data_IF_257660811743
#
_entry.id   IF_257660811743
#
_cell.length_a   1.000
_cell.length_b   1.000
_cell.length_c   1.000
_cell.angle_alpha   90.00
_cell.angle_beta   90.00
_cell.angle_gamma   90.00
#
_symmetry.space_group_name_H-M   'P 1'
#
loop_
_entity.id
_entity.type
_entity.pdbx_description
1 polymer ?
#
# COMPACT_ATOMS: atom_id res chain seq x y z
N UNK A 1 -14.14 -0.63 14.50
CA UNK A 1 -12.52 -0.78 14.27
C UNK A 1 -12.67 -1.64 14.85
N UNK A 2 -12.06 -2.91 14.20
CA UNK A 2 -12.13 -3.98 14.95
C UNK A 2 -10.22 -3.91 15.64
N UNK A 3 -10.15 -3.98 16.87
CA UNK A 3 -8.76 -3.74 17.89
C UNK A 3 -7.89 -5.03 17.37
N UNK A 4 -7.00 -4.85 16.91
CA UNK A 4 -5.99 -6.15 16.89
C UNK A 4 -5.46 -6.75 18.34
N UNK A 5 -5.55 -8.27 17.84
CA UNK A 5 -5.51 -9.05 19.02
C UNK A 5 -3.83 -8.51 19.29
N UNK A 6 -3.10 -8.63 20.90
CA UNK A 6 -2.14 -8.51 21.23
C UNK A 6 -1.40 -9.71 20.91
N UNK A 7 -1.87 -10.91 20.55
CA UNK A 7 -1.07 -11.91 20.22
C UNK A 7 -1.39 -12.18 18.46
N UNK A 8 -1.66 -11.22 17.70
CA UNK A 8 -1.69 -11.63 15.97
C UNK A 8 -0.48 -12.22 15.47
N UNK A 9 0.64 -11.69 15.85
CA UNK A 9 1.74 -11.98 15.57
C UNK A 9 2.54 -13.37 15.36
N UNK A 10 1.98 -13.86 16.54
CA UNK A 10 2.40 -15.42 16.86
C UNK A 10 1.20 -16.24 16.04
N UNK A 11 0.07 -15.75 16.13
CA UNK A 11 -0.90 -16.42 15.37
C UNK A 11 -0.74 -16.51 14.08
N UNK A 12 -0.34 -15.29 13.39
CA UNK A 12 -0.20 -15.27 11.76
C UNK A 12 0.94 -15.95 11.49
N UNK A 13 2.39 -16.19 12.11
CA UNK A 13 3.16 -17.31 11.68
C UNK A 13 2.63 -18.21 11.80
N UNK A 14 2.50 -18.93 12.78
CA UNK A 14 1.56 -20.24 13.00
C UNK A 14 0.72 -20.49 11.70
N UNK A 15 -0.05 -19.71 11.58
CA UNK A 15 -1.10 -19.42 10.31
C UNK A 15 -0.31 -19.94 8.85
N UNK A 16 1.02 -18.93 8.83
CA UNK A 16 1.75 -19.55 7.62
C UNK A 16 2.52 -20.52 7.53
N UNK A 17 3.14 -21.34 8.69
CA UNK A 17 3.07 -22.69 9.25
C UNK A 17 2.87 -23.34 8.76
N UNK A 18 1.56 -23.40 9.05
CA UNK A 18 0.17 -24.66 8.80
C UNK A 18 0.00 -24.55 7.28
N UNK A 19 -0.28 -23.36 6.87
CA UNK A 19 -1.05 -22.86 5.52
C UNK A 19 -0.65 -22.50 4.77
N UNK A 20 0.15 -23.08 3.41
CA UNK A 20 0.80 -22.85 2.70
C UNK A 20 0.56 -21.89 1.53
N UNK A 21 -0.96 -21.73 1.62
CA UNK A 21 -2.24 -20.49 0.74
C UNK A 21 -1.64 -19.25 1.65
N UNK A 22 -1.98 -19.19 2.70
CA UNK A 22 -2.16 -18.43 3.19
C UNK A 22 -0.67 -18.00 3.32
N UNK A 23 0.58 -18.69 3.38
CA UNK A 23 1.96 -18.75 3.64
C UNK A 23 2.42 -17.54 2.35
N UNK A 24 1.98 -18.06 0.99
CA UNK A 24 1.98 -17.77 -0.41
C UNK A 24 1.64 -15.84 -0.41
N UNK A 25 0.34 -15.93 -0.17
CA UNK A 25 -0.05 -14.28 0.00
C UNK A 25 0.33 -13.32 0.69
N UNK A 26 0.70 -14.00 1.98
CA UNK A 26 1.69 -12.99 2.80
C UNK A 26 2.84 -12.45 2.53
N UNK A 27 3.68 -13.46 1.85
CA UNK A 27 4.99 -12.70 1.06
C UNK A 27 4.63 -12.06 -0.08
N UNK A 28 3.62 -11.90 -0.68
CA UNK A 28 3.22 -10.97 -1.64
C UNK A 28 3.09 -10.03 -1.15
N UNK A 29 2.24 -9.92 0.42
CA UNK A 29 1.80 -8.74 0.65
C UNK A 29 3.41 -8.37 2.14
N UNK A 30 3.95 -8.73 1.75
CA UNK A 30 5.18 -8.31 2.30
C UNK A 30 6.61 -7.56 1.68
N UNK A 31 6.14 -7.80 0.12
CA UNK A 31 6.55 -7.14 -0.46
C UNK A 31 6.04 -5.52 -1.31
N UNK A 32 5.22 -5.54 -0.40
CA UNK A 32 4.56 -4.36 -0.89
C UNK A 32 4.92 -2.95 -0.49
N UNK A 33 5.26 -2.18 -1.19
CA UNK A 33 6.85 -0.82 -0.29
C UNK A 33 5.63 0.34 -0.06
N UNK A 34 4.10 0.26 -0.29
CA UNK A 34 3.70 1.21 0.08
C UNK A 34 2.60 0.65 1.05
N UNK A 35 2.35 1.83 2.24
CA UNK A 35 1.47 1.44 2.91
C UNK A 35 0.16 0.96 2.58
N UNK A 36 -0.48 0.52 1.82
CA UNK A 36 -1.70 0.08 1.09
C UNK A 36 -3.12 0.08 2.42
N UNK A 37 -4.35 0.18 2.40
CA UNK A 37 -5.55 0.18 2.86
C UNK A 37 -6.20 -0.72 2.17
N UNK A 38 -6.28 -1.47 1.34
CA UNK A 38 -6.82 -2.21 0.39
C UNK A 38 -5.94 -2.99 -0.54
N UNK A 39 -6.64 -3.90 -0.87
CA UNK A 39 -5.79 -4.89 -2.24
C UNK A 39 -7.33 -5.91 -2.87
N UNK A 40 -7.06 -6.03 -4.38
CA UNK A 40 -8.18 -6.82 -4.76
C UNK A 40 -7.69 -8.56 -4.82
N UNK A 41 -8.24 -9.39 -4.93
CA UNK A 41 -8.18 -10.83 -4.91
C UNK A 41 -7.34 -10.76 -6.43
N UNK A 42 -8.10 -9.93 -7.35
CA UNK A 42 -7.37 -9.94 -9.02
C UNK A 42 -6.00 -9.55 -8.52
N UNK A 43 -5.71 -8.48 -7.99
CA UNK A 43 -4.27 -8.39 -7.91
C UNK A 43 -3.21 -8.93 -7.25
N UNK A 44 -3.94 -9.32 -6.01
CA UNK A 44 -3.01 -10.67 -5.18
C UNK A 44 -2.49 -12.32 -6.25
N UNK A 45 -4.05 -12.99 -6.82
CA UNK A 45 -3.57 -13.71 -7.84
C UNK A 45 -2.64 -13.30 -9.18
N UNK A 46 -2.30 -11.93 -9.52
CA UNK A 46 -1.29 -11.78 -10.77
C UNK A 46 0.01 -11.85 -9.95
N UNK A 47 0.04 -10.92 -8.76
CA UNK A 47 1.45 -11.19 -8.03
C UNK A 47 1.98 -12.30 -7.89
N UNK A 48 1.15 -13.84 -7.12
CA UNK A 48 1.27 -15.03 -7.17
C UNK A 48 1.92 -15.65 -8.08
N UNK A 49 1.28 -15.35 -9.52
CA UNK A 49 1.61 -15.90 -10.58
C UNK A 49 2.94 -15.40 -11.21
N UNK A 50 3.36 -13.83 -10.95
CA UNK A 50 4.50 -13.53 -11.08
C UNK A 50 5.69 -13.78 -10.43
N UNK A 51 5.56 -14.73 -9.19
CA UNK A 51 6.12 -14.95 -7.90
C UNK A 51 6.23 -16.32 -8.11
N UNK A 52 5.74 -17.12 -9.37
CA UNK A 52 5.23 -18.67 -9.16
C UNK A 52 4.57 -19.70 -8.36
N UNK A 53 3.96 -19.08 -7.76
CA UNK A 53 2.88 -19.20 -7.38
C UNK A 53 1.66 -19.79 -7.96
N UNK A 54 1.38 -20.95 -8.25
CA UNK A 54 -0.43 -21.70 -8.89
C UNK A 54 -1.80 -21.73 -7.72
N UNK A 55 -1.85 -20.48 -7.43
CA UNK A 55 -3.12 -20.63 -6.59
C UNK A 55 -4.34 -19.98 -7.05
N UNK A 56 -5.17 -20.63 -7.29
CA UNK A 56 -6.10 -20.32 -7.76
C UNK A 56 -7.22 -19.20 -6.33
N UNK A 57 -7.99 -18.04 -7.15
CA UNK A 57 -9.27 -16.81 -6.76
C UNK A 57 -9.29 -18.01 -5.34
N UNK A 58 -10.60 -18.89 -5.64
CA UNK A 58 -11.03 -18.82 -4.22
C UNK A 58 -9.77 -19.46 -2.81
N UNK A 59 -8.73 -19.86 -3.33
CA UNK A 59 -7.60 -19.98 -2.50
C UNK A 59 -7.34 -18.71 -1.72
N UNK A 60 -7.01 -17.83 -2.48
CA UNK A 60 -6.84 -16.13 -2.54
C UNK A 60 -7.88 -15.98 -1.39
N UNK A 61 -9.13 -16.10 -1.54
CA UNK A 61 -10.41 -15.66 -1.01
C UNK A 61 -10.40 -16.63 0.35
N UNK A 62 -9.75 -17.95 0.63
CA UNK A 62 -9.66 -18.43 1.61
C UNK A 62 -8.74 -17.80 2.69
N UNK A 63 -7.72 -17.54 1.55
CA UNK A 63 -6.54 -16.85 2.63
C UNK A 63 -7.30 -15.41 3.47
N UNK A 64 -7.90 -14.54 2.87
CA UNK A 64 -8.10 -13.55 3.59
C UNK A 64 -8.81 -13.61 4.32
N UNK A 65 -10.11 -14.66 4.12
CA UNK A 65 -10.80 -14.80 4.94
C UNK A 65 -10.39 -15.22 6.97
N UNK A 66 -9.24 -16.15 6.17
CA UNK A 66 -8.20 -16.46 7.33
C UNK A 66 -7.46 -15.48 7.86
N UNK A 67 -7.01 -14.61 7.21
CA UNK A 67 -6.35 -13.23 7.53
C UNK A 67 -7.43 -12.22 8.58
N UNK A 68 -8.92 -12.39 8.14
CA UNK A 68 -9.92 -11.36 8.59
C UNK A 68 -10.01 -12.13 9.80
N UNK A 69 -10.14 -13.39 10.50
CA UNK A 69 -10.18 -14.39 11.08
C UNK A 69 -9.45 -13.62 12.37
N UNK A 70 -8.46 -13.33 11.82
CA UNK A 70 -6.85 -12.72 12.52
C UNK A 70 -7.61 -11.34 13.27
N UNK A 71 -8.28 -10.83 12.89
CA UNK A 71 -8.75 -9.19 12.73
C UNK A 71 -7.50 -8.56 12.04
N UNK A 72 -6.59 -8.77 11.17
CA UNK A 72 -5.77 -8.15 10.50
C UNK A 72 -6.42 -7.49 9.11
N UNK A 73 -7.83 -7.52 8.38
CA UNK A 73 -9.25 -6.58 8.37
C UNK A 73 -10.25 -7.19 7.51
N UNK A 74 -10.87 -6.89 7.18
CA UNK A 74 -11.68 -6.99 6.61
C UNK A 74 -12.27 -7.69 4.75
N UNK A 75 -12.45 -8.69 4.58
CA UNK A 75 -12.99 -9.41 3.22
C UNK A 75 -14.26 -8.82 2.95
N UNK A 76 -14.13 -8.11 1.42
CA UNK A 76 -15.30 -7.54 1.18
C UNK A 76 -15.92 -8.36 -0.31
N UNK A 77 -16.80 -8.99 -0.41
CA UNK A 77 -16.94 -10.02 -1.60
C UNK A 77 -17.97 -8.95 -2.61
N UNK A 78 -17.27 -8.90 -3.81
CA UNK A 78 -17.35 -8.50 -4.69
C UNK A 78 -18.43 -8.60 -5.15
N UNK A 79 -19.58 -7.32 -5.70
CA UNK A 79 -20.75 -7.66 -6.76
C UNK A 79 -21.01 -6.63 -7.48
N UNK A 80 -22.21 -7.04 -8.27
CA UNK A 80 -22.42 -6.35 -9.42
C UNK A 80 -21.32 -5.81 -10.66
N UNK A 81 -20.76 -6.88 -10.44
CA UNK A 81 -18.99 -5.86 -11.30
C UNK A 81 -18.09 -5.36 -10.38
N UNK A 82 -18.12 -5.24 -9.10
CA UNK A 82 -17.52 -4.75 -8.13
C UNK A 82 -16.78 -6.03 -7.87
N UNK A 83 -15.00 -5.91 -7.90
CA UNK A 83 -13.75 -6.49 -7.15
C UNK A 83 -13.93 -6.92 -5.89
N UNK A 84 -13.94 -8.41 -5.37
CA UNK A 84 -13.73 -8.57 -3.92
C UNK A 84 -12.34 -8.29 -3.85
N UNK A 85 -12.18 -7.78 -2.78
CA UNK A 85 -11.49 -7.04 -2.10
C UNK A 85 -10.96 -6.99 0.07
N UNK A 86 -9.84 -7.31 0.02
CA UNK A 86 -9.58 -7.25 1.44
C UNK A 86 -8.85 -5.59 2.08
N UNK A 87 -9.62 -5.47 2.64
CA UNK A 87 -9.22 -3.77 3.20
C UNK A 87 -9.18 -3.69 4.80
N UNK A 88 -7.51 -3.50 4.63
CA UNK A 88 -6.83 -4.22 6.19
C UNK A 88 -6.95 -3.01 7.02
N UNK A 89 -6.73 -3.21 8.69
CA UNK A 89 -7.31 -2.81 9.72
C UNK A 89 -6.33 -1.77 10.12
N UNK A 90 -4.74 -2.02 9.59
CA UNK A 90 -4.25 -1.06 9.53
C UNK A 90 -3.63 -1.34 8.07
N UNK A 91 -2.13 -0.54 7.94
CA UNK A 91 -1.78 -0.52 6.27
C UNK A 91 -1.17 -1.77 6.47
N UNK A 92 -1.18 -1.99 5.07
CA UNK A 92 -0.52 -3.60 4.89
C UNK A 92 1.60 -3.98 5.53
N UNK A 93 1.89 -2.67 5.46
CA UNK A 93 3.13 -2.89 6.13
C UNK A 93 3.44 -3.96 7.54
N UNK A 94 2.38 -3.41 8.27
CA UNK A 94 1.78 -4.30 8.86
C UNK A 94 2.03 -5.62 9.29
N UNK A 95 1.52 -6.10 8.42
CA UNK A 95 1.82 -7.75 8.10
C UNK A 95 2.85 -8.06 7.55
N UNK A 96 4.13 -7.67 7.07
CA UNK A 96 5.27 -7.49 6.91
C UNK A 96 6.19 -7.59 8.48
N UNK A 97 5.74 -6.36 9.38
CA UNK A 97 6.88 -6.43 10.42
C UNK A 97 6.62 -7.49 11.34
N UNK A 98 4.84 -7.96 11.30
CA UNK A 98 4.64 -9.45 12.00
C UNK A 98 4.81 -10.09 11.89
N UNK A 99 5.03 -10.32 10.62
CA UNK A 99 5.80 -11.73 10.27
C UNK A 99 7.43 -11.79 10.29
N UNK A 100 8.48 -10.85 10.38
CA UNK A 100 9.20 -10.39 10.94
C UNK A 100 9.35 -10.99 12.09
N UNK A 101 8.92 -10.87 12.96
CA UNK A 101 8.91 -11.07 14.71
C UNK A 101 8.18 -9.95 15.58
N UNK A 102 8.31 -8.74 14.96
CA UNK A 102 7.93 -7.68 16.04
C UNK A 102 7.12 -7.98 16.37
N UNK A 103 6.82 -7.25 17.99
CA UNK A 103 5.37 -7.51 18.64
C UNK A 103 5.64 -5.59 18.55
N UNK A 104 4.09 -5.68 17.84
CA UNK A 104 3.22 -4.21 17.86
C UNK A 104 2.89 -3.74 18.97
N UNK A 105 3.47 -2.92 20.03
CA UNK A 105 3.18 -2.31 21.06
C UNK A 105 2.46 -1.33 20.45
N UNK A 106 0.70 -1.49 20.77
CA UNK A 106 -0.20 -0.83 20.45
C UNK A 106 -0.09 1.09 20.56
N UNK A 107 0.71 1.20 19.68
CA UNK A 107 1.29 2.86 19.34
C UNK A 107 -0.71 3.48 19.25
N UNK A 108 -1.31 4.21 19.65
CA UNK A 108 -2.39 4.85 19.75
C UNK A 108 -1.31 5.80 18.37
N UNK A 109 -1.51 6.24 17.10
CA UNK A 109 -1.40 6.40 16.02
C UNK A 109 -2.10 8.10 16.43
N UNK A 110 -0.98 8.72 16.79
CA UNK A 110 -1.17 10.17 15.94
C UNK A 110 -0.04 10.05 15.08
N UNK A 111 -1.35 10.68 14.33
CA UNK A 111 -0.72 10.82 12.75
C UNK A 111 0.93 11.80 13.12
N UNK A 112 1.75 11.11 13.40
CA UNK A 112 3.11 11.35 12.92
C UNK A 112 3.12 10.85 11.02
N UNK A 113 2.85 12.30 10.38
CA UNK A 113 2.92 12.34 8.69
C UNK A 113 4.20 11.57 8.48
N UNK A 114 4.68 10.67 7.67
CA UNK A 114 5.89 9.80 7.53
C UNK A 114 6.51 10.79 6.54
N UNK A 115 7.44 12.19 7.35
CA UNK A 115 8.11 12.88 6.80
C UNK A 115 9.40 12.42 7.12
N UNK A 116 9.96 11.51 6.74
CA UNK A 116 11.46 11.00 7.09
C UNK A 116 11.94 10.70 5.79
N UNK A 117 11.41 11.01 4.20
CA UNK A 117 12.72 11.39 3.21
C UNK A 117 12.70 12.31 3.13
N UNK A 118 14.11 12.79 3.99
CA UNK A 118 14.34 14.22 4.05
C UNK A 118 15.40 14.30 3.05
N UNK A 119 14.33 15.18 2.15
CA UNK A 119 15.29 15.87 0.90
C UNK A 119 16.05 16.90 1.27
N UNK A 120 16.82 16.41 1.40
CA UNK A 120 18.11 17.20 2.38
C UNK A 120 18.58 18.95 1.58
N UNK A 121 17.96 18.52 0.53
CA UNK A 121 17.63 20.36 -0.27
C UNK A 121 16.97 20.46 -1.18
N UNK A 122 16.18 21.06 -0.91
CA UNK A 122 14.95 21.52 -2.09
C UNK A 122 15.19 22.92 -2.98
N UNK A 123 15.24 22.71 -4.11
CA UNK A 123 15.32 24.17 -5.41
C UNK A 123 13.83 24.74 -5.79
N UNK A 124 14.03 26.24 -5.55
CA UNK A 124 12.60 26.81 -6.17
C UNK A 124 12.75 26.81 -7.44
N UNK A 125 11.61 26.64 -7.97
CA UNK A 125 11.12 26.86 -9.73
C UNK A 125 10.15 27.69 -9.67
N UNK A 126 10.53 28.75 -10.15
CA UNK A 126 9.11 29.83 -10.73
C UNK A 126 9.26 29.25 -12.08
N UNK A 127 7.25 29.09 -12.56
CA UNK A 127 7.41 29.34 -14.00
C UNK A 127 5.97 29.64 -14.38
N UNK A 128 6.50 30.54 -15.54
CA UNK A 128 5.40 31.84 -16.01
C UNK A 128 4.61 31.06 -16.97
N UNK A 129 3.17 30.51 -16.26
CA UNK A 129 2.46 29.81 -16.76
C UNK A 129 1.56 29.89 -17.62
N UNK A 130 1.35 31.94 -17.39
CA UNK A 130 0.33 32.53 -18.18
C UNK A 130 0.41 33.77 -17.95
N UNK A 131 0.16 35.21 -18.74
CA UNK A 131 0.91 36.47 -18.34
C UNK A 131 0.27 37.14 -17.23
N UNK A 132 -0.71 36.59 -16.26
CA UNK A 132 -1.48 36.56 -15.16
C UNK A 132 -0.97 35.73 -13.83
N UNK A 133 -0.64 34.08 -14.32
CA UNK A 133 -0.28 33.39 -13.26
C UNK A 133 1.51 32.70 -13.51
N UNK A 134 1.82 33.32 -12.37
CA UNK A 134 3.08 32.38 -12.11
C UNK A 134 3.06 31.56 -10.98
N UNK A 135 3.94 30.51 -11.11
CA UNK A 135 3.53 29.06 -10.36
C UNK A 135 5.16 28.99 -9.53
N UNK A 136 5.68 29.68 -8.28
CA UNK A 136 6.60 28.88 -7.78
C UNK A 136 6.27 27.34 -6.78
N UNK A 137 7.26 26.61 -7.38
CA UNK A 137 7.50 25.42 -6.62
C UNK A 137 8.81 24.82 -6.23
N UNK A 138 8.34 24.57 -4.74
CA UNK A 138 10.01 23.79 -4.28
C UNK A 138 9.92 22.38 -4.62
N UNK A 139 11.27 21.88 -5.15
CA UNK A 139 11.06 20.57 -5.85
C UNK A 139 12.45 20.05 -5.11
N UNK A 140 12.76 18.78 -4.77
CA UNK A 140 13.60 18.47 -4.27
C UNK A 140 14.96 18.46 -5.30
N UNK A 141 16.32 18.66 -5.20
CA UNK A 141 17.26 18.45 -5.27
C UNK A 141 17.53 17.43 -6.41
N UNK A 142 17.52 15.91 -5.91
CA UNK A 142 17.47 14.26 -6.21
C UNK A 142 16.45 13.98 -6.81
N UNK A 143 15.43 14.84 -8.00
CA UNK A 143 14.05 14.18 -8.38
C UNK A 143 15.06 12.98 -9.13
N UNK A 144 14.33 11.65 -9.39
CA UNK A 144 14.67 10.98 -10.68
C UNK A 144 14.08 11.51 -11.65
N UNK A 145 14.64 10.76 -13.48
CA UNK A 145 13.75 11.21 -14.51
C UNK A 145 12.65 10.86 -14.87
N UNK A 146 12.45 10.20 -14.17
CA UNK A 146 11.08 9.55 -13.91
C UNK A 146 9.97 10.56 -13.42
N UNK A 147 9.98 11.30 -12.33
CA UNK A 147 9.71 11.90 -11.44
C UNK A 147 9.52 13.67 -12.35
N UNK A 148 10.50 13.50 -12.81
CA UNK A 148 10.86 14.89 -13.26
C UNK A 148 9.76 14.78 -14.73
N UNK A 149 9.77 13.94 -15.27
CA UNK A 149 8.88 13.83 -16.47
C UNK A 149 7.69 13.53 -15.90
N UNK A 150 7.38 13.38 -15.00
CA UNK A 150 5.60 13.06 -14.67
C UNK A 150 5.21 14.27 -13.98
N UNK A 151 6.17 15.18 -13.08
CA UNK A 151 6.07 16.41 -12.65
C UNK A 151 5.89 17.85 -14.09
N UNK A 152 6.79 17.54 -15.09
CA UNK A 152 6.58 18.04 -16.48
C UNK A 152 5.19 17.99 -16.73
N UNK A 153 4.78 17.27 -17.28
CA UNK A 153 3.62 16.89 -17.69
C UNK A 153 2.30 17.77 -16.94
N UNK A 154 2.57 17.26 -15.78
CA UNK A 154 1.36 18.20 -15.01
C UNK A 154 1.37 19.53 -14.84
N UNK A 155 2.46 19.75 -14.90
CA UNK A 155 2.69 21.49 -15.10
C UNK A 155 2.28 21.99 -16.22
N UNK A 156 2.35 21.05 -17.40
CA UNK A 156 1.83 21.14 -19.06
C UNK A 156 0.60 21.47 -18.93
N UNK A 157 0.05 20.35 -18.12
CA UNK A 157 -1.76 20.93 -17.86
C UNK A 157 -1.79 21.70 -17.40
N UNK A 158 -1.53 22.71 -16.50
CA UNK A 158 -1.87 23.54 -16.39
C UNK A 158 -1.72 25.02 -16.54
N UNK A 159 -1.10 24.74 -18.01
CA UNK A 159 -0.71 26.63 -18.43
C UNK A 159 -1.69 26.75 -19.68
N UNK A 160 -2.87 25.94 -19.61
CA UNK A 160 -4.00 26.51 -20.35
C UNK A 160 -5.11 27.18 -19.61
N UNK A 161 -6.06 27.80 -20.69
CA UNK A 161 -7.48 28.94 -19.63
C UNK A 161 -8.48 27.73 -20.20
N UNK A 162 -9.41 27.01 -19.06
CA UNK A 162 -10.60 26.87 -19.71
C UNK A 162 -10.99 27.52 -20.45
N UNK A 163 -11.79 27.77 -21.36
CA UNK A 163 -12.60 28.04 -22.45
C UNK A 163 -14.06 28.20 -21.83
#
# INVERSE_FOLDING_TARGET
>A
MTELKKNVGKELRKLCDTDSDVAAVCEVLRGYQRGRWETTTTRICIHLINAGYDLKRSQVTAAFKKLQGLGLGTFVTGRKGWESRFVFAERVTVIARLLAGEELDVIEYELEEESEHGYTETIEHSFNLRPDFTLDVELPADLTEFEAKRLAQFFGCLAFKQD
#
